data_IF_403477874873
#
_entry.id   IF_403477874873
#
_cell.length_a   1.000
_cell.length_b   1.000
_cell.length_c   1.000
_cell.angle_alpha   90.00
_cell.angle_beta   90.00
_cell.angle_gamma   90.00
#
_symmetry.space_group_name_H-M   'P 1'
#
loop_
_entity.id
_entity.type
_entity.pdbx_description
1 polymer ?
#
# COMPACT_ATOMS: atom_id res chain seq x y z
N UNK A 1 -16.14 0.96 -14.53
CA UNK A 1 -15.35 -0.72 -14.82
C UNK A 1 -14.67 -1.03 -14.48
N UNK A 2 -14.58 -2.60 -13.87
CA UNK A 2 -13.28 -2.94 -13.06
C UNK A 2 -13.16 -4.27 -14.21
N UNK A 3 -11.89 -4.53 -14.79
CA UNK A 3 -11.71 -5.59 -14.90
C UNK A 3 -10.16 -6.43 -14.61
N UNK A 4 -10.52 -7.96 -14.45
CA UNK A 4 -9.73 -8.53 -13.73
C UNK A 4 -8.60 -8.98 -14.85
N UNK A 5 -7.65 -8.64 -14.18
CA UNK A 5 -6.02 -9.06 -15.48
C UNK A 5 -5.44 -10.24 -14.83
N UNK A 6 -4.83 -10.88 -15.68
CA UNK A 6 -3.67 -11.96 -15.35
C UNK A 6 -2.73 -11.32 -14.95
N UNK A 7 -2.41 -11.59 -13.69
CA UNK A 7 -0.76 -11.21 -12.88
C UNK A 7 0.88 -11.70 -13.33
N UNK A 8 0.51 -12.42 -14.26
CA UNK A 8 1.98 -13.00 -14.89
C UNK A 8 2.16 -12.13 -15.78
N UNK A 9 1.43 -11.27 -16.65
CA UNK A 9 2.11 -9.75 -17.12
C UNK A 9 2.89 -9.17 -16.51
N UNK A 10 2.94 -9.44 -15.49
CA UNK A 10 3.83 -8.25 -14.63
C UNK A 10 4.95 -9.01 -13.88
N UNK A 11 4.65 -10.59 -13.41
CA UNK A 11 5.69 -11.45 -13.09
C UNK A 11 7.10 -11.70 -13.91
N UNK A 12 7.09 -12.18 -15.31
CA UNK A 12 8.12 -11.96 -16.14
C UNK A 12 8.82 -11.21 -16.32
N UNK A 13 8.32 -9.85 -15.97
CA UNK A 13 9.35 -8.85 -16.70
C UNK A 13 10.48 -8.14 -15.46
N UNK A 14 10.14 -8.92 -14.38
CA UNK A 14 11.01 -8.52 -13.44
C UNK A 14 11.12 -9.30 -12.02
N UNK A 15 11.41 -10.78 -12.86
CA UNK A 15 12.02 -11.72 -11.01
C UNK A 15 11.23 -11.47 -10.51
N UNK A 16 9.55 -11.35 -10.16
CA UNK A 16 8.60 -11.11 -9.47
C UNK A 16 8.31 -12.55 -9.40
N UNK A 17 8.67 -13.31 -10.08
CA UNK A 17 8.47 -15.04 -10.08
C UNK A 17 8.19 -14.98 -8.50
N UNK A 18 9.54 -15.13 -7.98
CA UNK A 18 10.28 -15.77 -6.68
C UNK A 18 9.16 -15.20 -5.59
N UNK A 19 8.39 -13.86 -5.13
CA UNK A 19 7.54 -13.59 -4.52
C UNK A 19 6.28 -14.02 -4.45
N UNK A 20 5.63 -14.08 -6.07
CA UNK A 20 4.66 -14.23 -6.27
C UNK A 20 4.63 -16.40 -5.98
N UNK A 21 5.43 -16.90 -6.49
CA UNK A 21 5.57 -18.24 -6.12
C UNK A 21 5.73 -18.34 -4.94
N UNK A 22 6.26 -18.12 -3.56
CA UNK A 22 6.45 -17.57 -1.90
C UNK A 22 4.84 -17.16 -1.64
N UNK A 23 4.68 -16.55 -1.64
CA UNK A 23 2.41 -16.15 -1.29
C UNK A 23 1.89 -17.35 -2.01
N UNK A 24 2.07 -17.86 -3.27
CA UNK A 24 1.15 -19.28 -3.68
C UNK A 24 1.40 -20.09 -2.69
N UNK A 25 3.01 -20.58 -2.76
CA UNK A 25 3.49 -22.20 -1.75
C UNK A 25 3.31 -21.64 -0.11
N UNK A 26 2.73 -20.29 0.48
CA UNK A 26 1.90 -20.10 1.83
C UNK A 26 0.71 -20.04 1.74
N UNK A 27 -0.11 -20.75 0.12
CA UNK A 27 -2.00 -20.69 0.59
C UNK A 27 -2.19 -19.96 0.07
N UNK A 28 -1.79 -18.89 -0.19
CA UNK A 28 -2.67 -17.86 -0.49
C UNK A 28 -2.63 -17.11 -2.17
N UNK A 29 -3.78 -16.50 -2.54
CA UNK A 29 -3.82 -16.10 -4.29
C UNK A 29 -3.68 -14.75 -4.24
N UNK A 30 -3.66 -14.47 -5.69
CA UNK A 30 -2.95 -13.13 -6.19
C UNK A 30 -4.55 -12.85 -7.19
N UNK A 31 -5.31 -12.06 -7.01
CA UNK A 31 -5.87 -11.08 -8.20
C UNK A 31 -5.60 -9.86 -8.18
N UNK A 32 -5.23 -9.46 -9.80
CA UNK A 32 -5.40 -8.58 -10.29
C UNK A 32 -6.35 -7.34 -11.11
N UNK A 33 -6.71 -6.34 -10.69
CA UNK A 33 -7.47 -5.75 -11.28
C UNK A 33 -7.08 -3.92 -11.71
N UNK A 34 -7.54 -3.89 -12.81
CA UNK A 34 -7.70 -2.95 -13.63
C UNK A 34 -9.40 -1.96 -13.20
N UNK A 35 -8.90 -1.38 -12.42
CA UNK A 35 -10.05 -0.02 -12.61
C UNK A 35 -10.05 1.14 -13.59
N UNK A 36 -11.07 0.80 -14.41
CA UNK A 36 -10.96 1.71 -15.98
C UNK A 36 -11.91 3.22 -15.21
N UNK A 37 -11.26 4.38 -14.37
CA UNK A 37 -11.73 5.74 -14.34
C UNK A 37 -12.77 5.93 -14.63
N UNK A 38 -13.96 6.25 -13.85
CA UNK A 38 -14.97 6.62 -13.87
C UNK A 38 -14.59 8.13 -14.42
N UNK A 39 -15.30 9.01 -14.64
CA UNK A 39 -15.35 10.39 -15.00
C UNK A 39 -14.94 11.44 -13.93
N UNK A 40 -14.26 11.61 -13.95
CA UNK A 40 -14.23 12.94 -12.71
C UNK A 40 -13.56 13.01 -11.50
N UNK A 41 -12.98 11.62 -10.95
CA UNK A 41 -12.73 11.25 -9.68
C UNK A 41 -11.24 11.12 -9.73
N UNK A 42 -10.43 12.21 -8.87
CA UNK A 42 -9.02 12.61 -9.13
C UNK A 42 -9.04 11.19 -8.07
N UNK A 43 -8.36 10.04 -8.28
CA UNK A 43 -7.80 9.12 -7.56
C UNK A 43 -6.19 9.11 -6.82
N UNK A 44 -6.75 9.41 -5.34
CA UNK A 44 -5.35 9.59 -4.86
C UNK A 44 -4.39 8.43 -4.92
N UNK A 45 -4.57 7.30 -4.70
CA UNK A 45 -3.65 5.74 -5.00
C UNK A 45 -3.82 5.58 -6.38
N UNK A 46 -2.09 5.28 -6.70
CA UNK A 46 -1.85 4.33 -7.98
C UNK A 46 -1.94 3.02 -7.99
N UNK A 47 -1.34 2.28 -6.62
CA UNK A 47 -2.23 1.25 -6.59
C UNK A 47 -2.21 0.83 -5.24
N UNK A 48 -2.78 -0.31 -5.20
CA UNK A 48 -3.72 -0.92 -3.73
C UNK A 48 -3.27 -2.16 -3.54
N UNK A 49 -3.19 -2.66 -2.83
CA UNK A 49 -2.89 -4.30 -2.21
C UNK A 49 -3.69 -4.25 -0.42
N UNK A 50 -4.78 -5.14 -0.97
CA UNK A 50 -5.92 -5.28 -0.57
C UNK A 50 -5.98 -6.94 0.10
N UNK A 51 -5.78 -7.22 1.39
CA UNK A 51 -6.19 -8.41 1.67
C UNK A 51 -7.39 -8.58 2.12
N UNK A 52 -8.00 -9.97 1.23
CA UNK A 52 -9.32 -10.65 1.35
C UNK A 52 -9.12 -11.71 1.74
N UNK A 53 -9.05 -12.48 2.94
CA UNK A 53 -9.44 -13.99 3.23
C UNK A 53 -7.76 -14.31 2.79
N UNK A 54 -7.99 -15.71 2.14
CA UNK A 54 -6.30 -15.92 1.94
C UNK A 54 -6.29 -15.50 -0.10
N UNK A 55 -6.82 -14.04 -0.24
CA UNK A 55 -6.53 -13.48 -1.45
C UNK A 55 -5.98 -12.14 -1.09
N UNK A 56 -5.11 -11.61 -1.74
CA UNK A 56 -4.49 -10.52 -1.90
C UNK A 56 -4.90 -10.06 -3.54
N UNK A 57 -5.64 -8.99 -3.03
CA UNK A 57 -6.43 -8.24 -4.19
C UNK A 57 -5.48 -6.98 -4.54
N UNK A 58 -4.54 -6.56 -5.95
CA UNK A 58 -3.87 -6.27 -6.39
C UNK A 58 -4.71 -5.41 -7.06
N UNK A 59 -4.73 -4.03 -7.30
CA UNK A 59 -5.57 -2.90 -7.95
C UNK A 59 -5.14 -1.81 -8.17
N UNK A 60 -4.92 -1.51 -9.90
CA UNK A 60 -4.68 0.46 -10.74
C UNK A 60 -5.25 0.41 -11.47
N UNK A 61 -5.36 1.78 -11.28
CA UNK A 61 -6.18 2.57 -12.62
C UNK A 61 -5.57 2.18 -13.55
N UNK A 62 -6.21 2.40 -14.83
CA UNK A 62 -5.90 2.10 -16.46
C UNK A 62 -4.37 3.19 -16.45
N UNK A 63 -4.61 4.54 -15.90
CA UNK A 63 -3.74 5.21 -16.51
C UNK A 63 -2.40 4.90 -15.81
N UNK A 64 -2.13 4.79 -14.70
CA UNK A 64 -1.15 3.50 -13.77
C UNK A 64 -0.48 2.70 -14.16
N UNK A 65 -0.53 2.19 -14.83
CA UNK A 65 0.01 0.91 -15.14
C UNK A 65 1.70 1.18 -14.76
N UNK A 66 2.35 0.41 -14.35
CA UNK A 66 3.49 0.42 -14.00
C UNK A 66 3.98 -0.85 -12.84
N UNK A 67 5.44 -1.33 -13.37
CA UNK A 67 5.77 -2.47 -12.52
C UNK A 67 6.45 -2.50 -11.51
N UNK A 68 6.72 -1.31 -11.36
CA UNK A 68 7.63 -0.62 -10.03
C UNK A 68 6.29 -0.37 -8.83
N UNK A 69 5.08 -0.26 -9.26
CA UNK A 69 4.37 -0.10 -8.47
C UNK A 69 3.51 -1.61 -8.07
N UNK A 70 3.44 -2.51 -8.90
CA UNK A 70 3.29 -3.57 -9.28
C UNK A 70 4.13 -4.57 -7.90
N UNK A 71 5.59 -4.13 -8.15
CA UNK A 71 6.72 -4.89 -7.11
C UNK A 71 6.17 -4.69 -5.58
N UNK A 72 5.55 -3.30 -5.45
CA UNK A 72 5.80 -2.47 -4.40
C UNK A 72 4.69 -3.48 -3.81
N UNK A 73 3.44 -3.45 -3.96
CA UNK A 73 1.80 -4.02 -3.81
C UNK A 73 2.12 -5.36 -3.27
N UNK A 74 3.15 -6.56 -4.88
CA UNK A 74 3.90 -7.70 -4.27
C UNK A 74 4.35 -8.09 -2.91
N UNK A 75 5.80 -6.79 -2.57
CA UNK A 75 6.61 -7.49 -1.85
C UNK A 75 5.57 -6.66 -0.10
N UNK A 76 4.74 -6.03 -0.44
CA UNK A 76 3.73 -6.15 1.23
C UNK A 76 3.07 -7.44 1.12
N UNK A 77 2.61 -8.00 0.25
CA UNK A 77 1.98 -9.51 0.00
C UNK A 77 2.81 -10.14 0.71
N UNK A 78 4.02 -10.68 0.25
CA UNK A 78 4.78 -10.98 0.17
C UNK A 78 5.48 -11.04 2.12
N UNK A 79 5.64 -10.13 2.39
CA UNK A 79 6.06 -9.80 3.77
C UNK A 79 5.08 -10.02 4.68
N UNK A 80 3.41 -10.01 4.19
CA UNK A 80 2.71 -10.75 5.23
C UNK A 80 2.82 -12.12 5.17
N UNK A 81 2.65 -12.84 4.03
CA UNK A 81 2.19 -13.73 4.05
C UNK A 81 3.75 -15.04 4.44
N UNK A 82 4.64 -14.81 4.11
CA UNK A 82 5.89 -15.61 3.74
C UNK A 82 6.98 -14.81 5.30
N UNK A 83 6.85 -13.77 5.71
CA UNK A 83 8.02 -13.42 6.80
C UNK A 83 6.92 -12.84 7.97
N UNK A 84 5.75 -13.27 7.90
CA UNK A 84 4.26 -13.22 8.80
C UNK A 84 4.45 -11.75 9.51
N UNK A 85 5.22 -10.74 8.46
CA UNK A 85 5.09 -9.48 8.75
C UNK A 85 3.57 -8.62 8.86
N UNK A 86 3.27 -8.02 10.06
CA UNK A 86 1.86 -7.70 10.31
C UNK A 86 1.95 -6.28 9.16
N UNK A 87 1.63 -6.14 8.29
CA UNK A 87 1.70 -4.76 7.72
C UNK A 87 0.27 -4.12 7.35
N UNK A 88 -0.94 -4.66 8.00
CA UNK A 88 -2.69 -3.93 7.88
C UNK A 88 -2.92 -3.94 8.95
N UNK A 89 -4.12 -3.32 9.15
CA UNK A 89 -5.02 -2.45 9.40
C UNK A 89 -5.51 -3.85 10.40
N UNK A 90 -6.06 -5.11 9.95
CA UNK A 90 -6.27 -5.87 10.23
C UNK A 90 -5.60 -6.41 11.61
N UNK A 91 -4.66 -6.30 11.92
CA UNK A 91 -3.82 -6.11 13.06
C UNK A 91 -4.62 -5.67 14.38
N UNK A 92 -4.83 -4.55 13.99
CA UNK A 92 -6.13 -3.93 14.96
C UNK A 92 -7.75 -4.43 15.18
N UNK A 93 -8.16 -5.68 14.43
CA UNK A 93 -8.88 -6.02 14.27
C UNK A 93 -8.83 -7.37 15.19
N UNK A 94 -7.34 -7.80 15.33
CA UNK A 94 -6.80 -8.73 16.29
C UNK A 94 -6.69 -8.78 17.59
N UNK A 95 -6.26 -7.10 17.93
CA UNK A 95 -6.02 -6.20 19.16
C UNK A 95 -7.54 -6.01 19.95
N UNK A 96 -7.89 -6.70 20.67
CA UNK A 96 -8.64 -5.80 22.30
C UNK A 96 -8.21 -4.50 22.14
N UNK A 97 -8.36 -3.40 21.54
CA UNK A 97 -7.59 -2.24 22.49
C UNK A 97 -8.84 -1.55 22.94
N UNK A 98 -8.72 -1.37 24.52
CA UNK A 98 -9.15 -0.62 25.06
C UNK A 98 -9.66 0.91 24.63
N UNK A 99 -10.18 1.64 24.93
CA UNK A 99 -11.11 2.75 24.86
C UNK A 99 -9.62 3.76 25.08
N UNK A 100 -8.83 3.40 26.03
CA UNK A 100 -7.61 4.44 26.47
C UNK A 100 -6.78 4.10 25.40
N UNK A 101 -6.36 3.29 24.76
CA UNK A 101 -5.48 2.81 23.68
C UNK A 101 -5.90 3.32 22.17
N UNK A 102 -7.43 3.16 22.06
CA UNK A 102 -7.71 3.45 21.17
C UNK A 102 -7.93 5.52 21.05
N UNK A 103 -8.18 6.12 22.45
CA UNK A 103 -8.09 7.58 22.56
C UNK A 103 -6.16 7.87 22.01
N UNK A 104 -5.46 7.07 22.21
CA UNK A 104 -3.88 7.33 22.03
C UNK A 104 -3.41 6.99 20.55
N UNK A 105 -3.57 5.94 20.53
CA UNK A 105 -3.80 5.45 18.82
C UNK A 105 -4.39 5.31 17.92
N UNK A 106 -4.92 6.40 17.46
CA UNK A 106 -5.98 5.88 16.42
C UNK A 106 -5.62 4.44 15.72
N UNK A 107 -6.48 3.94 14.89
CA UNK A 107 -6.42 2.88 13.89
C UNK A 107 -5.40 3.37 12.62
N UNK A 108 -5.92 4.79 12.05
CA UNK A 108 -5.28 5.39 10.99
C UNK A 108 -3.73 5.32 10.77
N UNK A 109 -3.30 5.87 12.79
CA UNK A 109 -1.86 5.91 13.26
C UNK A 109 -1.38 4.92 13.21
N UNK A 110 -1.68 3.36 13.64
CA UNK A 110 -1.05 2.50 13.89
C UNK A 110 -1.07 1.74 12.56
N UNK A 111 -1.79 1.86 11.75
CA UNK A 111 -1.59 1.34 10.26
C UNK A 111 -0.46 2.18 9.16
N UNK A 112 -0.25 3.31 10.01
CA UNK A 112 0.89 4.42 9.08
C UNK A 112 1.99 3.67 9.48
N UNK A 113 1.98 3.50 11.15
CA UNK A 113 3.20 3.37 11.84
C UNK A 113 3.68 1.83 11.22
N UNK A 114 2.66 0.83 11.05
CA UNK A 114 3.19 -0.32 10.96
C UNK A 114 3.71 -0.14 9.45
N UNK A 115 3.14 0.52 8.34
CA UNK A 115 3.32 0.60 6.59
C UNK A 115 4.52 1.10 6.62
N UNK A 116 5.12 2.34 7.60
CA UNK A 116 6.47 2.46 7.73
C UNK A 116 7.41 1.51 8.00
N UNK A 117 6.69 0.75 8.94
CA UNK A 117 8.10 -0.49 9.10
C UNK A 117 8.05 -1.50 8.37
N UNK A 118 6.76 -1.79 7.27
CA UNK A 118 7.00 -2.83 6.35
C UNK A 118 8.25 -2.18 5.22
N UNK A 119 7.77 -0.77 4.96
CA UNK A 119 8.68 -0.22 3.94
C UNK A 119 10.12 -0.46 4.29
N UNK A 120 10.49 0.13 5.19
CA UNK A 120 11.86 -0.26 6.12
C UNK A 120 12.48 -1.55 5.64
N UNK A 121 11.45 -2.82 6.01
CA UNK A 121 12.08 -3.70 5.55
C UNK A 121 11.82 -3.96 3.81
N UNK A 122 11.07 -3.61 3.27
CA UNK A 122 11.56 -4.50 1.79
C UNK A 122 12.28 -3.28 0.91
N UNK A 123 12.87 -2.16 1.48
CA UNK A 123 13.13 -1.41 0.69
C UNK A 123 14.27 -1.21 -0.06
N UNK A 124 15.39 -2.26 0.79
CA UNK A 124 16.73 -3.16 -0.49
C UNK A 124 16.00 -3.60 -0.90
N UNK A 125 15.17 -4.60 -0.66
CA UNK A 125 14.44 -5.75 -1.76
C UNK A 125 14.18 -4.72 -3.44
N UNK A 126 13.34 -3.68 -2.57
CA UNK A 126 12.94 -3.37 -3.91
C UNK A 126 13.87 -2.48 -5.07
N UNK A 127 15.16 -1.78 -3.94
CA UNK A 127 15.80 -1.07 -4.98
C UNK A 127 17.28 -2.01 -5.64
N UNK A 128 17.06 -3.35 -4.74
CA UNK A 128 17.86 -4.33 -5.68
C UNK A 128 17.61 -4.75 -6.97
N UNK A 129 15.91 -4.59 -7.30
CA UNK A 129 15.97 -4.89 -8.35
C UNK A 129 16.07 -3.62 -9.33
N UNK A 130 16.97 -2.64 -9.09
CA UNK A 130 16.84 -1.43 -10.01
C UNK A 130 16.18 -0.53 -10.16
N UNK A 131 14.45 -0.25 -9.26
CA UNK A 131 13.91 0.62 -9.05
C UNK A 131 14.33 1.79 -8.54
N UNK A 132 13.64 3.09 -9.06
CA UNK A 132 13.64 4.48 -8.21
C UNK A 132 13.14 4.37 -6.78
N UNK A 133 14.24 4.73 -5.80
CA UNK A 133 13.85 5.77 -4.63
C UNK A 133 12.18 6.30 -4.68
N UNK A 134 12.50 7.27 -5.61
CA UNK A 134 11.77 8.43 -5.66
C UNK A 134 10.20 8.11 -6.28
N UNK A 135 9.95 6.81 -6.67
CA UNK A 135 8.32 5.83 -7.06
C UNK A 135 8.18 4.87 -5.65
N UNK A 136 9.15 4.64 -5.03
CA UNK A 136 9.28 3.91 -4.00
C UNK A 136 8.28 4.74 -2.80
N UNK A 137 8.62 5.41 -2.60
CA UNK A 137 8.66 7.09 -1.30
C UNK A 137 7.23 7.66 -1.79
N UNK A 138 6.87 7.49 -3.39
CA UNK A 138 5.21 8.65 -3.62
C UNK A 138 4.37 8.34 -2.82
N UNK A 139 4.14 6.72 -2.23
CA UNK A 139 2.85 6.48 -1.10
C UNK A 139 2.79 7.56 -0.06
N UNK A 140 4.03 7.90 0.28
CA UNK A 140 4.05 9.09 1.55
C UNK A 140 4.12 10.63 1.06
N UNK A 141 4.55 10.71 -0.41
CA UNK A 141 4.50 11.93 -0.88
C UNK A 141 3.60 12.65 -1.35
N UNK A 142 2.22 11.52 -1.32
CA UNK A 142 0.69 11.91 -1.59
C UNK A 142 0.65 13.66 -0.32
N UNK A 143 0.65 14.27 -0.77
CA UNK A 143 0.56 15.45 -0.05
C UNK A 143 -0.92 15.04 0.59
N UNK A 144 -1.24 15.52 1.45
CA UNK A 144 -2.39 15.51 1.97
C UNK A 144 -3.19 16.92 1.46
N UNK A 145 -4.00 16.84 0.30
CA UNK A 145 -4.80 17.73 0.44
C UNK A 145 -5.49 18.14 1.60
N UNK A 146 -4.61 18.65 2.55
CA UNK A 146 -5.92 19.75 3.35
C UNK A 146 -6.03 20.74 2.69
N UNK A 147 -7.44 20.75 2.37
CA UNK A 147 -7.79 21.54 1.56
C UNK A 147 -7.51 22.88 2.36
N UNK A 148 -7.10 23.92 1.35
CA UNK A 148 -6.68 25.13 1.39
C UNK A 148 -7.72 26.01 2.66
N UNK A 149 -7.97 25.63 3.34
CA UNK A 149 -8.80 26.65 4.87
C UNK A 149 -7.33 26.99 5.44
N UNK A 150 -7.07 28.22 4.62
CA UNK A 150 -5.91 28.80 5.43
C UNK A 150 -6.51 29.47 7.15
N UNK A 151 -6.56 28.25 7.84
CA UNK A 151 -6.41 29.00 9.17
C UNK A 151 -5.22 30.26 9.65
N UNK A 152 -5.26 31.74 9.15
CA UNK A 152 -4.67 32.43 9.68
C UNK A 152 -4.85 32.09 10.92
N UNK A 153 -3.69 31.79 11.28
CA UNK A 153 -3.18 31.95 12.57
C UNK A 153 -2.80 33.45 13.35
N UNK A 154 -3.70 34.79 13.33
CA UNK A 154 -2.94 35.97 13.60
C UNK A 154 -2.48 35.96 14.92
N UNK A 155 -1.21 35.64 14.83
CA UNK A 155 -0.32 36.24 16.02
C UNK A 155 -0.30 37.83 16.47
N UNK A 156 -1.26 38.34 16.38
CA UNK A 156 -1.16 39.62 16.85
C UNK A 156 -0.48 39.07 18.00
N UNK A 157 0.55 40.66 17.84
CA UNK A 157 1.94 40.20 19.16
C UNK A 157 1.03 40.97 20.42
N UNK A 158 0.84 40.36 21.48
CA UNK A 158 0.51 41.80 22.54
C UNK A 158 1.65 42.55 22.52
N UNK A 159 1.60 43.82 22.21
CA UNK A 159 2.17 44.64 23.27
C UNK A 159 1.58 45.52 24.14
#
# INVERSE_FOLDING_TARGET
MTEQLDHNIFVDKHRNKEFVDAIINSGHNIELYRILNADGIPNKKIWMCQPQGDTFKLSFYLDNESIEYFTHEILHAYFITTLKFVDTPAFYNELEVDVITENLLSRGLIGHINNVFAHEKFFNTYLDKNFSREKFTSDFSDKPVFYKNEIQINFNNAN
#
